data_IF_967766341665
#
_entry.id   IF_967766341665
#
_cell.length_a   1.000
_cell.length_b   1.000
_cell.length_c   1.000
_cell.angle_alpha   90.00
_cell.angle_beta   90.00
_cell.angle_gamma   90.00
#
_symmetry.space_group_name_H-M   'P 1'
#
loop_
_entity.id
_entity.type
_entity.pdbx_description
1 polymer ?
#
# COMPACT_ATOMS: atom_id res chain seq x y z
N UNK A 1 13.08 16.40 -35.86
CA UNK A 1 11.59 15.26 -34.90
C UNK A 1 10.88 16.19 -34.18
N UNK A 2 9.72 16.88 -34.95
CA UNK A 2 9.13 17.35 -33.97
C UNK A 2 8.56 16.28 -32.51
N UNK A 3 8.88 16.46 -31.21
CA UNK A 3 8.25 16.01 -30.01
C UNK A 3 6.70 16.44 -29.89
N UNK A 4 5.86 15.36 -29.62
CA UNK A 4 4.42 14.56 -29.88
C UNK A 4 4.09 15.67 -28.05
N UNK A 5 3.64 16.79 -28.23
CA UNK A 5 2.69 17.41 -27.06
C UNK A 5 1.60 17.03 -26.71
N UNK A 6 1.18 16.86 -24.91
CA UNK A 6 -0.24 16.79 -24.91
C UNK A 6 -1.16 17.87 -25.45
N UNK A 7 -2.01 17.17 -26.07
CA UNK A 7 -3.50 18.50 -26.47
C UNK A 7 -4.58 18.61 -24.98
N UNK A 8 -5.08 16.94 -24.49
CA UNK A 8 -5.64 17.06 -23.23
C UNK A 8 -5.43 15.92 -22.53
N UNK A 9 -5.27 15.46 -21.29
CA UNK A 9 -4.71 14.77 -20.22
C UNK A 9 -6.56 14.59 -19.06
N UNK A 10 -6.54 13.69 -19.79
CA UNK A 10 -8.38 12.81 -18.80
C UNK A 10 -8.18 11.58 -17.72
N UNK A 11 -8.46 11.54 -17.03
CA UNK A 11 -8.44 10.67 -15.87
C UNK A 11 -10.40 10.11 -16.21
N UNK A 12 -10.38 8.90 -16.96
CA UNK A 12 -11.82 8.45 -17.22
C UNK A 12 -12.25 7.37 -16.93
N UNK A 13 -13.21 6.66 -16.68
CA UNK A 13 -13.68 5.31 -16.31
C UNK A 13 -13.37 4.68 -14.60
N UNK A 14 -12.98 6.10 -13.54
CA UNK A 14 -12.17 5.91 -12.08
C UNK A 14 -13.78 5.13 -11.25
N UNK A 15 -13.72 4.47 -10.92
CA UNK A 15 -14.21 3.96 -9.68
C UNK A 15 -14.55 5.23 -9.06
N UNK A 16 -16.05 5.93 -8.33
CA UNK A 16 -15.77 7.10 -7.87
C UNK A 16 -15.14 7.48 -6.21
N UNK A 17 -14.95 6.15 -5.73
CA UNK A 17 -13.83 6.36 -4.50
C UNK A 17 -12.81 6.89 -5.19
N UNK A 18 -11.85 6.23 -6.36
CA UNK A 18 -10.62 6.59 -7.08
C UNK A 18 -10.72 7.40 -7.55
N UNK A 19 -11.67 8.09 -8.09
CA UNK A 19 -12.12 9.17 -8.66
C UNK A 19 -11.59 10.53 -8.03
N UNK A 20 -12.29 10.24 -6.48
CA UNK A 20 -12.05 11.27 -5.51
C UNK A 20 -10.84 11.84 -5.12
N UNK A 21 -10.06 10.42 -5.14
CA UNK A 21 -8.58 10.51 -4.60
C UNK A 21 -7.75 11.05 -5.58
N UNK A 22 -8.36 10.82 -6.61
CA UNK A 22 -7.12 11.26 -7.58
C UNK A 22 -7.49 13.08 -8.18
N UNK A 23 -9.09 13.37 -8.34
CA UNK A 23 -9.47 14.89 -8.46
C UNK A 23 -8.91 15.24 -6.77
N UNK A 24 -8.98 15.01 -5.95
CA UNK A 24 -8.65 15.99 -5.03
C UNK A 24 -6.77 16.18 -4.76
N UNK A 25 -5.93 15.58 -5.42
CA UNK A 25 -4.54 15.32 -5.16
C UNK A 25 -4.36 15.76 -7.08
N UNK A 26 -5.20 16.27 -7.92
CA UNK A 26 -4.85 16.37 -9.11
C UNK A 26 -3.61 17.53 -9.32
N UNK A 27 -3.33 18.00 -8.11
CA UNK A 27 -2.32 19.26 -8.58
C UNK A 27 -0.76 18.41 -8.39
N UNK A 28 -0.79 17.57 -7.75
CA UNK A 28 0.34 16.61 -7.75
C UNK A 28 0.44 15.87 -9.31
N UNK A 29 -0.21 15.81 -10.24
CA UNK A 29 0.30 15.17 -11.24
C UNK A 29 1.06 15.72 -12.11
N UNK A 30 2.14 14.70 -12.61
CA UNK A 30 3.18 14.74 -13.15
C UNK A 30 3.13 15.11 -14.90
N UNK A 31 1.74 14.92 -15.69
CA UNK A 31 1.45 15.12 -16.70
C UNK A 31 0.84 16.05 -17.04
N UNK A 32 0.84 17.27 -17.41
CA UNK A 32 0.51 18.60 -18.00
C UNK A 32 0.08 18.93 -19.19
N UNK A 33 -0.85 19.56 -19.67
CA UNK A 33 -1.36 20.17 -20.92
C UNK A 33 0.03 21.02 -21.26
N UNK A 34 -0.06 20.47 -22.59
CA UNK A 34 1.39 21.25 -23.63
C UNK A 34 2.68 20.14 -22.75
N UNK A 35 2.98 19.77 -22.24
CA UNK A 35 4.32 19.05 -22.09
C UNK A 35 4.30 17.76 -23.25
N UNK A 36 5.83 17.64 -23.38
CA UNK A 36 6.75 16.68 -24.36
C UNK A 36 6.04 15.47 -23.71
N UNK A 37 5.25 14.41 -24.76
CA UNK A 37 5.19 13.10 -24.67
C UNK A 37 6.46 12.01 -24.31
N UNK A 38 6.66 11.68 -23.01
CA UNK A 38 7.86 11.29 -22.26
C UNK A 38 7.53 10.16 -21.68
N UNK A 39 7.44 8.72 -22.19
CA UNK A 39 7.22 7.56 -21.02
C UNK A 39 7.68 7.59 -19.86
N UNK A 40 9.09 7.97 -19.81
CA UNK A 40 9.43 7.99 -18.53
C UNK A 40 8.50 8.99 -17.30
N UNK A 41 8.06 10.16 -17.99
CA UNK A 41 6.99 10.27 -16.90
C UNK A 41 5.67 9.97 -17.10
N UNK A 42 5.03 8.99 -17.63
CA UNK A 42 3.98 8.12 -17.64
C UNK A 42 4.06 6.99 -16.76
N UNK A 43 5.14 6.91 -16.99
CA UNK A 43 5.77 5.11 -15.82
C UNK A 43 5.82 6.28 -14.11
N UNK A 44 6.28 7.33 -14.40
CA UNK A 44 6.01 8.32 -12.85
C UNK A 44 4.59 8.25 -12.17
N UNK A 45 3.87 8.99 -13.44
CA UNK A 45 2.31 9.16 -13.14
C UNK A 45 1.62 7.90 -12.56
N UNK A 46 1.99 6.68 -13.51
CA UNK A 46 1.29 5.47 -12.83
C UNK A 46 2.20 4.89 -11.68
N UNK A 47 3.08 5.62 -11.37
CA UNK A 47 3.31 5.17 -9.92
C UNK A 47 3.18 6.14 -8.55
N UNK A 48 3.01 7.59 -9.13
CA UNK A 48 2.41 8.16 -8.38
C UNK A 48 0.87 7.77 -8.08
N UNK A 49 0.18 7.79 -8.98
CA UNK A 49 -1.32 6.78 -8.59
C UNK A 49 -1.70 5.76 -7.78
N UNK A 50 -0.90 4.82 -8.00
CA UNK A 50 -0.70 3.96 -6.87
C UNK A 50 -0.54 4.10 -5.84
N UNK A 51 1.05 4.66 -5.38
CA UNK A 51 1.71 4.84 -4.10
C UNK A 51 -0.39 6.05 -3.47
N UNK A 52 -0.33 7.11 -4.21
CA UNK A 52 -1.94 7.44 -3.79
C UNK A 52 -2.76 6.65 -3.41
N UNK A 53 -3.29 5.61 -3.90
CA UNK A 53 -4.68 4.54 -3.95
C UNK A 53 -3.99 3.36 -2.56
N UNK A 54 -2.57 3.16 -2.31
CA UNK A 54 -2.13 2.29 -1.49
C UNK A 54 -1.66 2.87 -0.16
N UNK A 55 -1.80 4.36 -0.24
CA UNK A 55 -2.12 5.12 0.72
C UNK A 55 -3.26 5.17 1.34
N UNK A 56 -4.05 5.45 0.90
CA UNK A 56 -5.63 5.52 1.39
C UNK A 56 -6.99 3.96 1.14
N UNK A 57 -5.61 2.62 1.75
CA UNK A 57 -6.81 1.79 1.43
C UNK A 57 -6.34 0.25 0.43
N UNK A 58 -6.08 0.96 -0.80
CA UNK A 58 -6.00 -0.48 -1.44
C UNK A 58 -4.72 -0.99 -2.30
N UNK A 59 -4.87 -2.02 -0.89
CA UNK A 59 -3.70 -2.96 -0.62
C UNK A 59 -3.51 -3.31 -1.84
N UNK A 60 -4.17 -3.86 -2.70
CA UNK A 60 -3.63 -4.76 -3.81
C UNK A 60 -3.49 -4.16 -5.16
N UNK A 61 -3.40 -2.86 -4.89
CA UNK A 61 -3.80 -1.81 -6.41
C UNK A 61 -2.26 -1.81 -6.71
N UNK A 62 -1.77 -1.98 -7.56
CA UNK A 62 -0.56 -1.76 -8.39
C UNK A 62 -0.33 -0.83 -9.46
N UNK A 63 1.16 -0.63 -9.87
CA UNK A 63 1.00 0.41 -10.99
C UNK A 63 0.87 0.45 -12.71
N UNK A 64 0.49 -1.43 -12.56
CA UNK A 64 0.58 -1.68 -13.50
C UNK A 64 -1.09 -2.00 -13.99
N UNK A 65 -1.92 -1.91 -13.24
CA UNK A 65 -3.05 -1.51 -13.25
C UNK A 65 -3.67 -0.47 -13.53
N UNK A 66 -3.05 0.40 -14.08
CA UNK A 66 -3.11 2.12 -14.90
C UNK A 66 -3.00 1.50 -16.02
N UNK A 67 -3.87 1.88 -16.78
CA UNK A 67 -4.12 2.27 -18.42
C UNK A 67 -4.03 3.44 -19.35
N UNK A 68 -3.18 3.19 -20.12
CA UNK A 68 -2.83 4.81 -20.72
C UNK A 68 -3.27 4.70 -22.70
N UNK A 69 -4.56 5.56 -23.03
CA UNK A 69 -5.00 5.90 -24.52
C UNK A 69 -4.41 7.15 -25.02
N UNK A 70 -3.44 6.91 -26.03
CA UNK A 70 -3.55 7.98 -26.58
C UNK A 70 -3.83 7.92 -28.13
N UNK A 71 -4.27 9.36 -28.34
CA UNK A 71 -5.46 9.59 -29.57
C UNK A 71 -4.03 10.48 -30.30
N UNK A 72 -3.78 10.18 -31.22
CA UNK A 72 -2.51 11.06 -32.37
C UNK A 72 -3.45 11.92 -33.35
N UNK A 73 -4.35 11.28 -33.86
CA UNK A 73 -5.02 11.41 -35.34
C UNK A 73 -5.77 12.70 -35.09
N UNK A 74 -6.50 13.12 -34.27
CA UNK A 74 -7.04 13.85 -34.00
C UNK A 74 -6.73 15.48 -34.30
N UNK A 75 -5.65 15.70 -33.90
CA UNK A 75 -4.44 16.93 -34.05
C UNK A 75 -3.33 16.30 -33.96
N UNK A 76 -2.39 16.92 -35.51
CA UNK A 76 -1.19 16.33 -35.71
C UNK A 76 -0.04 16.86 -34.82
N UNK A 77 0.58 16.36 -34.54
CA UNK A 77 2.16 16.28 -33.49
C UNK A 77 1.62 16.64 -32.07
N UNK A 78 -0.57 16.42 -31.60
CA UNK A 78 -0.59 16.49 -30.16
C UNK A 78 -1.16 15.00 -30.06
N UNK A 79 -1.16 15.08 -28.50
CA UNK A 79 -1.56 13.68 -27.52
C UNK A 79 -3.11 13.98 -26.99
N UNK A 80 -3.98 13.39 -27.59
CA UNK A 80 -5.51 13.34 -26.40
C UNK A 80 -4.99 12.22 -25.71
N UNK A 81 -4.44 12.57 -23.86
CA UNK A 81 -4.47 11.09 -23.07
C UNK A 81 -5.47 11.04 -22.43
N UNK A 82 -6.06 9.56 -22.31
CA UNK A 82 -7.01 9.46 -21.56
C UNK A 82 -6.24 8.44 -20.16
N UNK A 83 -6.44 8.12 -19.50
CA UNK A 83 -5.84 7.61 -18.08
C UNK A 83 -7.13 6.75 -17.66
N UNK A 84 -7.46 5.78 -17.27
CA UNK A 84 -8.18 5.26 -16.61
C UNK A 84 -7.55 3.69 -15.99
N UNK A 85 -8.12 3.36 -15.11
CA UNK A 85 -7.99 1.48 -14.78
C UNK A 85 -8.11 0.46 -15.66
N UNK A 86 -7.21 -0.49 -15.90
CA UNK A 86 -7.54 -1.71 -16.82
C UNK A 86 -9.01 -2.17 -16.82
N UNK A 87 -9.41 -2.60 -17.76
CA UNK A 87 -10.73 -3.39 -17.61
C UNK A 87 -10.74 -4.70 -16.85
N UNK A 88 -11.97 -4.98 -16.23
CA UNK A 88 -11.79 -6.40 -15.51
C UNK A 88 -11.14 -6.67 -14.67
N UNK A 89 -10.25 -5.58 -13.66
CA UNK A 89 -9.98 -5.88 -12.53
C UNK A 89 -10.90 -6.54 -11.41
N UNK A 90 -10.14 -7.20 -10.82
CA UNK A 90 -11.13 -8.14 -9.63
C UNK A 90 -11.77 -6.57 -8.92
N UNK A 91 -12.67 -6.87 -7.72
CA UNK A 91 -13.22 -5.89 -6.54
C UNK A 91 -11.78 -5.87 -5.77
N UNK A 92 -11.41 -6.47 -5.24
CA UNK A 92 -10.08 -6.64 -4.12
C UNK A 92 -9.13 -6.00 -4.86
N UNK A 93 -8.72 -5.32 -5.92
CA UNK A 93 -7.62 -4.71 -6.32
C UNK A 93 -8.66 -3.33 -5.95
N UNK A 94 -9.89 -3.38 -6.47
CA UNK A 94 -10.00 -1.81 -6.77
C UNK A 94 -11.14 -1.10 -5.10
N UNK A 95 -10.97 -1.72 -4.08
CA UNK A 95 -11.76 -1.65 -2.86
C UNK A 95 -10.63 -1.25 -1.85
N UNK A 96 -10.95 -0.51 -0.89
CA UNK A 96 -10.32 -0.15 0.03
C UNK A 96 -10.25 -1.45 1.24
N UNK A 97 -9.10 -1.45 1.68
CA UNK A 97 -9.01 -2.85 3.23
C UNK A 97 -8.91 -2.10 4.33
N UNK A 98 -9.53 -2.72 5.22
CA UNK A 98 -9.04 -2.58 6.93
C UNK A 98 -8.40 -3.34 7.64
N UNK A 99 -7.79 -3.03 7.99
CA UNK A 99 -7.08 -3.77 9.64
C UNK A 99 -7.66 -4.47 10.17
N UNK A 100 -7.69 -5.40 10.12
CA UNK A 100 -8.28 -6.50 11.86
C UNK A 100 -7.86 -6.28 12.71
N UNK A 101 -7.34 -8.15 13.16
CA UNK A 101 -6.55 -8.46 14.76
C UNK A 101 -5.09 -8.00 14.11
N UNK A 102 -4.57 -7.47 14.66
CA UNK A 102 -2.82 -7.30 14.92
C UNK A 102 -2.43 -8.31 15.86
N UNK A 103 -1.02 -9.05 14.90
CA UNK A 103 -0.32 -10.14 16.09
C UNK A 103 1.31 -9.88 15.69
N UNK A 104 1.98 -9.90 16.77
CA UNK A 104 3.13 -10.02 17.00
C UNK A 104 4.04 -10.94 17.54
N UNK A 105 4.77 -11.63 16.39
CA UNK A 105 5.36 -12.84 16.70
C UNK A 105 6.85 -12.75 17.35
N UNK A 106 7.06 -12.77 18.16
CA UNK A 106 8.46 -12.69 18.40
C UNK A 106 9.27 -14.57 18.87
N UNK A 107 10.03 -14.65 17.62
CA UNK A 107 10.40 -15.78 17.50
C UNK A 107 11.88 -15.80 18.34
N UNK A 108 12.50 -17.15 18.74
CA UNK A 108 13.94 -17.47 18.97
C UNK A 108 15.07 -17.19 18.21
N UNK A 109 15.99 -16.65 18.17
CA UNK A 109 17.08 -16.82 17.81
C UNK A 109 17.42 -17.76 16.79
N UNK A 110 17.02 -18.93 16.67
CA UNK A 110 17.24 -19.71 15.91
C UNK A 110 15.56 -19.99 15.28
N UNK A 111 14.93 -18.99 14.95
CA UNK A 111 13.79 -19.24 14.54
C UNK A 111 12.64 -19.97 15.60
N UNK A 112 12.77 -20.34 16.69
CA UNK A 112 11.96 -21.34 17.81
C UNK A 112 10.62 -20.00 18.01
N UNK A 113 9.46 -21.86 17.62
CA UNK A 113 8.34 -20.90 17.94
C UNK A 113 7.59 -20.33 19.28
N UNK A 114 6.81 -19.43 19.26
CA UNK A 114 5.94 -19.10 20.65
C UNK A 114 5.63 -20.03 20.89
N UNK A 115 5.51 -19.48 22.35
CA UNK A 115 4.51 -20.80 23.22
C UNK A 115 3.81 -20.19 24.25
N UNK A 116 3.88 -18.66 23.76
CA UNK A 116 2.98 -17.84 25.24
C UNK A 116 2.56 -17.13 24.43
N UNK A 117 1.58 -16.29 25.01
CA UNK A 117 0.86 -15.25 23.74
C UNK A 117 0.70 -14.40 25.77
N UNK A 118 0.60 -12.37 25.18
CA UNK A 118 0.03 -11.87 25.94
C UNK A 118 -1.00 -10.88 25.58
N UNK A 119 -2.08 -10.43 25.76
CA UNK A 119 -2.81 -9.39 24.98
C UNK A 119 -2.05 -7.98 25.38
N UNK A 120 -1.95 -7.25 24.37
CA UNK A 120 -1.51 -5.41 25.47
C UNK A 120 -2.77 -4.59 24.15
N UNK A 121 -3.71 -3.99 24.75
CA UNK A 121 -4.21 -3.11 24.16
C UNK A 121 -5.30 -4.09 23.15
N UNK A 122 -5.32 -3.77 21.62
CA UNK A 122 -5.79 -4.36 20.86
C UNK A 122 -4.81 -5.21 20.00
N UNK A 123 -3.72 -5.44 20.54
CA UNK A 123 -2.80 -6.38 19.61
C UNK A 123 -2.58 -7.65 20.93
N UNK A 124 -2.17 -8.68 19.84
CA UNK A 124 -1.63 -10.27 21.04
C UNK A 124 0.02 -10.01 20.27
N UNK A 125 0.58 -10.29 21.36
CA UNK A 125 1.75 -10.70 21.34
C UNK A 125 2.08 -11.85 21.58
N UNK A 126 2.65 -13.00 20.71
CA UNK A 126 3.47 -14.47 20.77
C UNK A 126 4.89 -14.02 21.28
N UNK A 127 5.13 -14.93 22.39
CA UNK A 127 6.36 -15.06 22.54
C UNK A 127 6.60 -16.40 23.55
N UNK A 128 8.01 -16.76 23.59
CA UNK A 128 8.58 -18.15 23.89
C UNK A 128 9.49 -17.71 25.21
N UNK A 129 9.45 -18.45 26.22
CA UNK A 129 9.90 -18.18 27.50
C UNK A 129 9.80 -16.71 28.11
N UNK A 130 10.55 -16.11 28.11
CA UNK A 130 10.47 -14.64 29.16
C UNK A 130 10.46 -13.47 27.76
N UNK A 131 9.58 -12.75 28.02
CA UNK A 131 9.04 -11.94 27.34
C UNK A 131 10.28 -10.47 28.02
N UNK A 132 10.97 -10.29 26.53
CA UNK A 132 12.34 -9.59 26.59
C UNK A 132 12.57 -8.23 26.02
N UNK A 133 10.82 -7.34 26.02
CA UNK A 133 10.66 -6.48 25.46
C UNK A 133 9.85 -5.90 26.08
N UNK A 134 9.34 -4.72 26.13
CA UNK A 134 8.15 -4.26 27.14
C UNK A 134 7.32 -3.83 25.98
N UNK A 135 5.63 -4.58 25.96
CA UNK A 135 4.95 -4.49 25.22
C UNK A 135 4.45 -3.17 24.34
N UNK A 136 4.82 -1.85 25.47
CA UNK A 136 4.59 -0.72 25.06
C UNK A 136 5.53 0.34 23.78
N UNK A 137 6.59 -0.56 24.16
CA UNK A 137 7.88 -0.64 22.96
C UNK A 137 7.22 -0.91 21.77
N UNK A 138 6.69 -1.87 21.37
CA UNK A 138 6.36 -2.58 20.30
C UNK A 138 5.13 -1.79 20.03
N UNK A 139 3.91 -1.19 20.50
CA UNK A 139 2.87 -1.13 20.35
C UNK A 139 3.29 0.46 20.38
N UNK A 140 3.83 1.56 20.73
CA UNK A 140 4.07 2.72 20.10
C UNK A 140 4.91 2.60 18.56
N UNK A 141 5.56 1.33 18.15
CA UNK A 141 6.48 1.41 16.68
C UNK A 141 5.13 0.94 15.51
N UNK A 142 3.97 0.32 16.13
CA UNK A 142 3.26 -0.29 15.43
C UNK A 142 2.03 0.92 14.79
N UNK A 143 2.16 1.81 13.97
CA UNK A 143 1.40 2.37 13.29
C UNK A 143 0.24 2.35 12.82
N UNK A 144 -0.32 0.85 12.71
CA UNK A 144 -2.00 0.88 12.67
C UNK A 144 -2.69 0.45 13.50
N UNK A 145 -4.05 0.16 14.10
CA UNK A 145 -4.92 -0.17 14.50
C UNK A 145 -5.92 -0.56 14.36
N UNK A 146 -6.52 -1.77 14.68
CA UNK A 146 -7.81 -2.28 13.92
C UNK A 146 -8.85 -1.44 13.92
N UNK A 147 -9.37 -1.74 12.50
CA UNK A 147 -10.21 -0.72 11.97
C UNK A 147 -9.84 0.52 11.15
N UNK A 148 -8.58 0.42 11.22
CA UNK A 148 -7.90 2.43 10.32
C UNK A 148 -7.98 1.25 8.97
N UNK A 149 -7.99 2.46 8.16
CA UNK A 149 -7.61 1.50 6.80
C UNK A 149 -6.12 1.33 6.49
N UNK A 150 -5.95 0.25 5.53
CA UNK A 150 -4.68 0.13 4.91
C UNK A 150 -3.89 1.27 4.44
N UNK A 151 -2.84 1.14 5.02
CA UNK A 151 -1.87 2.73 4.30
C UNK A 151 -0.35 1.87 4.22
N UNK A 152 0.09 2.41 2.99
CA UNK A 152 1.49 1.97 2.88
C UNK A 152 2.66 3.13 3.76
N UNK A 153 1.79 4.08 3.72
CA UNK A 153 2.84 5.10 4.30
C UNK A 153 2.99 4.62 5.60
N UNK A 154 1.87 4.67 6.59
CA UNK A 154 1.57 3.23 7.99
C UNK A 154 2.99 1.80 8.24
N UNK A 155 2.50 1.50 6.97
CA UNK A 155 3.41 0.20 6.78
C UNK A 155 4.76 -0.03 6.85
N UNK A 156 5.38 1.57 5.73
CA UNK A 156 6.19 1.78 6.00
C UNK A 156 6.84 2.50 7.06
N UNK A 157 6.34 3.18 8.22
CA UNK A 157 6.80 3.90 9.08
C UNK A 157 7.01 2.37 9.99
N UNK A 158 5.84 1.38 10.22
CA UNK A 158 5.75 0.67 11.50
C UNK A 158 6.92 -0.44 11.34
N UNK A 159 7.46 -0.93 10.17
CA UNK A 159 8.54 -1.65 9.79
C UNK A 159 9.87 -1.12 9.79
N UNK A 160 10.13 0.42 9.67
CA UNK A 160 11.32 1.26 10.13
C UNK A 160 10.83 1.51 11.48
N UNK A 161 10.19 1.24 12.41
CA UNK A 161 10.07 1.42 13.59
C UNK A 161 10.82 -0.02 14.35
N UNK A 162 10.26 -1.25 13.58
CA UNK A 162 10.53 -2.13 14.47
C UNK A 162 12.07 -2.19 14.03
N UNK A 163 12.36 -2.23 12.38
CA UNK A 163 14.18 -2.16 11.91
C UNK A 163 14.76 -1.38 13.58
N UNK A 164 14.26 -0.23 13.50
CA UNK A 164 15.22 1.25 14.31
C UNK A 164 15.27 0.25 15.76
N UNK A 165 14.38 -0.78 16.46
CA UNK A 165 14.88 -1.31 17.71
C UNK A 165 15.88 -1.77 17.75
N UNK A 166 16.38 -2.27 16.79
CA UNK A 166 17.57 -2.94 16.91
C UNK A 166 18.11 -4.26 17.52
N UNK A 167 17.41 -5.07 17.96
CA UNK A 167 16.99 -6.56 18.65
C UNK A 167 16.60 -6.97 17.99
N UNK A 168 15.93 -7.08 16.47
CA UNK A 168 15.43 -8.01 15.20
C UNK A 168 16.81 -8.44 14.21
N UNK A 169 16.90 -9.54 13.98
CA UNK A 169 17.57 -9.70 12.52
C UNK A 169 16.84 -9.37 11.76
N UNK A 170 15.43 -9.87 11.73
CA UNK A 170 14.43 -10.44 10.83
C UNK A 170 13.24 -9.78 11.39
N UNK A 171 11.96 -8.72 10.64
CA UNK A 171 11.12 -8.42 10.75
C UNK A 171 10.20 -7.98 9.48
N UNK A 172 8.94 -8.91 9.37
CA UNK A 172 8.26 -9.08 8.30
C UNK A 172 6.98 -8.79 8.84
N UNK A 173 5.92 -8.02 7.80
CA UNK A 173 4.31 -7.48 8.08
C UNK A 173 3.81 -8.47 7.08
N UNK A 174 2.94 -9.41 7.21
CA UNK A 174 1.71 -9.99 6.16
C UNK A 174 0.15 -9.83 6.71
N UNK A 175 -0.21 -9.62 5.54
CA UNK A 175 -1.27 -9.38 5.29
C UNK A 175 -2.51 -10.16 4.58
N UNK A 176 -3.36 -11.00 5.79
CA UNK A 176 -4.13 -12.14 5.49
C UNK A 176 -5.16 -11.87 5.73
N UNK A 177 -5.91 -11.60 4.55
CA UNK A 177 -7.71 -11.56 4.53
C UNK A 177 -8.89 -12.54 5.74
N UNK A 178 -9.40 -11.51 6.61
CA UNK A 178 -9.57 -12.26 7.93
C UNK A 178 -10.68 -13.46 7.54
N UNK A 179 -11.03 -13.64 6.14
CA UNK A 179 -11.92 -14.41 6.05
C UNK A 179 -12.34 -15.07 3.83
N UNK A 180 -12.94 -15.56 3.86
CA UNK A 180 -12.78 -16.06 2.22
C UNK A 180 -14.00 -15.51 1.78
N UNK A 181 -14.81 -14.80 2.48
CA UNK A 181 -16.64 -14.08 1.93
C UNK A 181 -15.88 -13.21 0.91
N UNK A 182 -16.47 -13.33 -0.16
CA UNK A 182 -16.36 -12.34 -1.42
C UNK A 182 -16.28 -10.44 -0.51
N UNK A 183 -17.21 -10.51 0.36
CA UNK A 183 -17.29 -8.90 0.78
C UNK A 183 -16.29 -8.81 1.90
N UNK A 184 -15.32 -9.80 2.00
CA UNK A 184 -14.39 -9.29 2.96
C UNK A 184 -13.71 -8.43 2.80
N UNK A 185 -13.47 -6.98 3.16
CA UNK A 185 -12.62 -5.86 3.46
C UNK A 185 -11.42 -5.98 4.33
N UNK A 186 -11.17 -6.86 4.92
CA UNK A 186 -10.37 -6.64 6.06
C UNK A 186 -9.46 -7.45 6.23
N UNK A 187 -7.99 -7.06 6.67
CA UNK A 187 -6.55 -7.59 6.75
C UNK A 187 -6.37 -8.16 8.14
N UNK A 188 -5.90 -8.84 8.15
CA UNK A 188 -5.53 -9.21 9.88
C UNK A 188 -4.01 -9.14 9.76
N UNK A 189 -3.33 -8.68 10.12
CA UNK A 189 -1.99 -8.03 10.05
C UNK A 189 -1.60 -8.92 10.92
N UNK A 190 -0.20 -9.55 10.54
CA UNK A 190 0.95 -10.66 11.22
C UNK A 190 2.22 -9.39 11.32
N UNK A 191 3.30 -9.71 12.34
CA UNK A 191 4.43 -8.86 12.43
C UNK A 191 5.31 -10.13 12.45
N UNK A 192 5.99 -10.81 11.68
CA UNK A 192 6.81 -11.88 12.62
C UNK A 192 8.12 -11.26 12.33
N UNK A 193 8.85 -11.65 13.92
CA UNK A 193 9.78 -11.04 13.99
C UNK A 193 11.26 -12.21 14.28
N UNK A 194 12.33 -12.30 14.60
CA UNK A 194 13.81 -13.27 14.85
C UNK A 194 14.61 -12.40 14.94
N UNK A 195 14.70 -12.68 16.97
CA UNK A 195 15.77 -12.31 17.65
C UNK A 195 16.72 -11.89 16.80
N UNK A 196 18.15 -11.13 17.43
CA UNK A 196 19.38 -10.87 16.82
C UNK A 196 20.26 -11.85 17.74
N UNK A 197 19.65 -11.67 18.85
CA UNK A 197 20.91 -12.43 20.38
C UNK A 197 20.04 -13.91 20.80
N UNK A 198 20.45 -14.76 21.10
CA UNK A 198 19.75 -15.91 21.64
C UNK A 198 19.31 -15.33 23.17
#
# INVERSE_FOLDING_TARGET
NNAYTYDSIAYVRLRHRIDTLVQRNIGDRLLRDGDNFNVVQLEAERQRISSLLCKNGSYYFRPEFISYQADTIMNPGKVALRISTKPGLPRTVLRPWKIGDISVFLNGYNNEPPTDSIRYKDMTIFYEGKLRIRPKVLYDRLKFRPGDLYSQQQQEKTQTGFSRLGIFRYSEMQYIPKDTARRCDTLNLQINTVYDLP
#
